data_IF_858765368136
#
_entry.id   IF_858765368136
#
_cell.length_a   1.000
_cell.length_b   1.000
_cell.length_c   1.000
_cell.angle_alpha   90.00
_cell.angle_beta   90.00
_cell.angle_gamma   90.00
#
_symmetry.space_group_name_H-M   'P 1'
#
loop_
_entity.id
_entity.type
_entity.pdbx_description
1 polymer ?
#
# COMPACT_ATOMS: atom_id res chain seq x y z
N UNK A 1 -2.41 -31.09 -9.95
CA UNK A 1 -2.69 -30.02 -10.52
C UNK A 1 -3.36 -29.28 -10.00
N UNK A 2 -4.69 -29.34 -9.54
CA UNK A 2 -5.42 -28.60 -8.58
C UNK A 2 -4.40 -28.14 -7.54
N UNK A 3 -4.35 -28.34 -6.55
CA UNK A 3 -2.99 -28.57 -5.79
C UNK A 3 -2.39 -27.10 -5.46
N UNK A 4 -1.94 -27.45 -6.96
CA UNK A 4 -0.38 -26.42 -7.62
C UNK A 4 -0.89 -25.50 -7.83
N UNK A 5 -2.11 -25.73 -8.47
CA UNK A 5 -2.78 -24.06 -9.32
C UNK A 5 -3.26 -23.28 -7.68
N UNK A 6 -3.81 -24.17 -6.83
CA UNK A 6 -4.51 -23.65 -5.84
C UNK A 6 -3.31 -22.87 -4.61
N UNK A 7 -1.94 -23.75 -4.65
CA UNK A 7 -0.55 -23.08 -4.23
C UNK A 7 0.00 -22.18 -4.74
N UNK A 8 -0.18 -21.42 -6.32
CA UNK A 8 0.36 -20.92 -7.17
C UNK A 8 -0.75 -19.65 -7.12
N UNK A 9 -1.85 -19.81 -7.03
CA UNK A 9 -2.76 -18.64 -6.53
C UNK A 9 -2.89 -18.05 -5.15
N UNK A 10 -2.76 -19.10 -4.42
CA UNK A 10 -2.54 -18.08 -3.14
C UNK A 10 -0.76 -17.72 -2.88
N UNK A 11 0.14 -18.00 -3.27
CA UNK A 11 0.70 -17.25 -3.44
C UNK A 11 1.78 -16.18 -4.54
N UNK A 12 0.99 -16.30 -5.35
CA UNK A 12 1.52 -15.59 -6.37
C UNK A 12 0.14 -14.46 -6.63
N UNK A 13 -0.94 -14.55 -6.29
CA UNK A 13 -1.96 -13.91 -6.50
C UNK A 13 -2.11 -13.02 -5.24
N UNK A 14 -1.99 -13.68 -4.21
CA UNK A 14 -2.15 -12.63 -2.72
C UNK A 14 -0.89 -12.03 -2.28
N UNK A 15 0.24 -12.56 -2.28
CA UNK A 15 1.61 -11.84 -2.15
C UNK A 15 2.49 -11.14 -3.26
N UNK A 16 2.06 -11.36 -4.44
CA UNK A 16 2.09 -10.78 -5.56
C UNK A 16 1.64 -9.52 -5.72
N UNK A 17 0.51 -9.51 -5.43
CA UNK A 17 -0.30 -8.51 -5.41
C UNK A 17 -0.03 -7.08 -4.38
N UNK A 18 0.51 -7.87 -2.95
CA UNK A 18 1.27 -6.91 -1.96
C UNK A 18 2.50 -6.49 -2.50
N UNK A 19 3.10 -7.16 -3.45
CA UNK A 19 4.90 -6.85 -4.03
C UNK A 19 4.19 -5.87 -4.93
N UNK A 20 3.48 -5.61 -5.91
CA UNK A 20 3.25 -5.18 -7.16
C UNK A 20 3.02 -3.65 -6.71
N UNK A 21 1.84 -3.83 -5.47
CA UNK A 21 1.12 -2.40 -5.36
C UNK A 21 2.13 -1.93 -4.31
N UNK A 22 2.80 -2.44 -3.42
CA UNK A 22 4.25 -1.74 -2.76
C UNK A 22 4.80 -1.20 -3.73
N UNK A 23 5.68 -1.74 -4.61
CA UNK A 23 6.19 -1.44 -5.71
C UNK A 23 5.46 -0.42 -6.61
N UNK A 24 4.20 0.04 -7.02
CA UNK A 24 3.28 0.94 -7.50
C UNK A 24 3.34 2.01 -6.99
N UNK A 25 3.26 2.04 -5.63
CA UNK A 25 3.02 2.84 -4.59
C UNK A 25 4.53 3.57 -4.24
N UNK A 26 5.45 3.48 -4.23
CA UNK A 26 6.56 4.07 -4.94
C UNK A 26 6.21 5.58 -5.93
N UNK A 27 5.97 5.62 -6.77
CA UNK A 27 5.16 6.61 -7.56
C UNK A 27 4.00 6.89 -7.34
N UNK A 28 2.31 6.37 -6.86
CA UNK A 28 1.57 6.69 -7.05
C UNK A 28 1.06 5.84 -5.95
N UNK A 29 -0.03 6.14 -4.72
CA UNK A 29 -1.06 5.36 -4.25
C UNK A 29 -2.15 5.32 -4.82
N UNK A 30 -2.76 6.27 -5.70
CA UNK A 30 -4.03 6.20 -5.90
C UNK A 30 -4.09 4.77 -6.84
N UNK A 31 -3.29 5.09 -8.17
CA UNK A 31 -3.44 4.16 -9.12
C UNK A 31 -3.49 2.96 -8.72
N UNK A 32 -2.51 2.24 -7.61
CA UNK A 32 -2.65 0.74 -7.26
C UNK A 32 -4.07 0.46 -6.09
N UNK A 33 -4.01 2.04 -5.66
CA UNK A 33 -5.68 1.33 -4.56
C UNK A 33 -6.65 1.31 -5.66
N UNK A 34 -7.17 1.85 -6.76
CA UNK A 34 -7.95 1.57 -7.50
C UNK A 34 -7.96 0.30 -8.55
N UNK A 35 -6.87 0.06 -8.69
CA UNK A 35 -6.69 -1.14 -9.53
C UNK A 35 -7.36 -2.11 -8.23
N UNK A 36 -6.52 -2.76 -7.47
CA UNK A 36 -6.69 -3.48 -6.31
C UNK A 36 -8.41 -3.26 -6.11
N UNK A 37 -9.52 -2.04 -5.77
CA UNK A 37 -10.32 -1.99 -5.95
C UNK A 37 -11.52 -2.74 -6.81
N UNK A 38 -10.79 -2.30 -7.79
CA UNK A 38 -11.70 -2.95 -9.35
C UNK A 38 -11.31 -4.34 -9.55
N UNK A 39 -10.24 -4.90 -8.94
CA UNK A 39 -10.51 -6.49 -9.13
C UNK A 39 -11.01 -6.76 -7.92
N UNK A 40 -11.15 -6.23 -6.79
CA UNK A 40 -12.32 -6.88 -5.93
C UNK A 40 -13.73 -6.84 -6.35
N UNK A 41 -13.80 -5.59 -6.95
CA UNK A 41 -15.08 -5.31 -7.23
C UNK A 41 -15.80 -5.72 -8.83
N UNK A 42 -14.57 -6.66 -9.53
CA UNK A 42 -14.64 -7.62 -10.51
C UNK A 42 -14.39 -9.10 -10.26
N UNK A 43 -14.53 -9.44 -8.42
CA UNK A 43 -14.68 -10.84 -8.03
C UNK A 43 -13.46 -11.86 -8.15
N UNK A 44 -12.48 -11.37 -8.56
CA UNK A 44 -10.84 -11.65 -8.78
C UNK A 44 -10.08 -12.10 -7.23
N UNK A 45 -10.42 -10.77 -6.48
CA UNK A 45 -10.15 -10.94 -5.05
C UNK A 45 -10.96 -10.97 -4.00
N UNK A 46 -10.82 -11.39 -2.85
CA UNK A 46 -11.89 -11.43 -1.74
C UNK A 46 -11.67 -10.01 -0.88
N UNK A 47 -12.69 -9.73 -0.73
CA UNK A 47 -12.79 -8.09 0.65
C UNK A 47 -11.44 -7.97 1.71
N UNK A 48 -11.08 -9.17 1.53
CA UNK A 48 -9.63 -9.10 2.86
C UNK A 48 -8.96 -9.45 2.22
N UNK A 49 -8.78 -9.64 1.36
CA UNK A 49 -7.19 -9.44 0.16
C UNK A 49 -7.06 -8.00 0.08
N UNK A 50 -7.77 -7.08 -0.10
CA UNK A 50 -7.67 -5.46 -0.65
C UNK A 50 -6.87 -4.98 0.07
N UNK A 51 -6.93 -4.62 1.69
CA UNK A 51 -6.67 -4.25 2.50
C UNK A 51 -4.97 -3.97 2.64
N UNK A 52 -4.52 -4.97 2.91
CA UNK A 52 -3.43 -5.52 3.00
C UNK A 52 -2.27 -4.70 1.42
N UNK A 53 -2.64 -4.80 0.33
CA UNK A 53 -2.29 -4.42 -0.89
C UNK A 53 -2.44 -2.46 -0.70
N UNK A 54 -3.75 -2.31 -0.36
CA UNK A 54 -3.45 -0.70 -0.22
C UNK A 54 -2.53 -0.26 1.05
N UNK A 55 -2.57 -0.34 1.97
CA UNK A 55 -1.67 -0.20 2.58
C UNK A 55 -0.11 -0.36 2.78
N UNK A 56 0.10 -1.00 1.68
CA UNK A 56 1.43 -1.25 1.74
C UNK A 56 1.81 0.08 0.04
N UNK A 57 0.93 -0.16 -0.19
CA UNK A 57 1.12 1.22 -1.37
C UNK A 57 1.13 2.73 -0.57
N UNK A 58 0.54 2.77 -0.05
CA UNK A 58 0.27 3.85 1.51
C UNK A 58 1.76 4.04 1.90
N UNK A 59 1.82 2.98 2.14
CA UNK A 59 2.96 3.05 3.35
C UNK A 59 4.52 3.12 2.34
N UNK A 60 4.58 2.47 1.25
CA UNK A 60 5.52 3.28 0.26
C UNK A 60 5.99 4.14 -0.21
N UNK A 61 4.80 5.09 -0.78
CA UNK A 61 4.50 6.12 -1.09
C UNK A 61 4.67 7.28 0.24
N UNK A 62 4.38 6.91 1.39
CA UNK A 62 4.98 7.99 2.33
C UNK A 62 6.00 7.95 2.71
N UNK A 63 6.89 6.63 2.77
CA UNK A 63 8.52 6.52 2.76
C UNK A 63 8.92 7.45 1.84
N UNK A 64 8.38 7.63 0.18
CA UNK A 64 8.90 8.29 -1.06
C UNK A 64 8.83 10.00 -0.11
N UNK A 65 7.77 10.21 0.06
CA UNK A 65 7.37 11.58 0.38
C UNK A 65 8.36 12.08 1.77
N UNK A 66 8.90 11.33 2.57
CA UNK A 66 9.68 11.27 3.74
C UNK A 66 11.18 11.70 3.30
N UNK A 67 10.90 10.78 2.42
CA UNK A 67 13.02 10.83 2.09
C UNK A 67 12.87 12.25 0.90
N UNK A 68 11.92 12.37 0.03
CA UNK A 68 11.84 13.87 -0.74
C UNK A 68 11.85 15.22 0.52
N UNK A 69 11.13 14.91 1.31
CA UNK A 69 11.08 15.55 2.36
C UNK A 69 12.67 15.95 3.13
N UNK A 70 13.35 14.97 3.46
CA UNK A 70 14.49 14.70 3.92
C UNK A 70 15.68 15.34 3.14
N UNK A 71 15.59 15.29 2.03
CA UNK A 71 16.48 15.61 0.82
C UNK A 71 16.08 16.84 0.15
N UNK A 72 15.00 17.27 0.25
CA UNK A 72 14.86 19.13 -0.06
C UNK A 72 15.55 19.69 0.55
N UNK A 73 16.77 19.83 1.25
CA UNK A 73 17.49 20.76 1.39
C UNK A 73 16.86 22.38 2.77
N UNK A 74 15.48 22.34 2.95
CA UNK A 74 14.74 22.70 3.37
C UNK A 74 14.23 21.88 4.90
N UNK A 75 15.01 22.34 6.18
CA UNK A 75 14.66 21.31 7.04
C UNK A 75 13.74 21.56 7.83
N UNK A 76 12.68 23.21 7.45
CA UNK A 76 11.48 23.54 8.03
C UNK A 76 10.83 22.47 7.06
N UNK A 77 10.57 22.74 5.65
CA UNK A 77 9.94 21.93 5.19
C UNK A 77 9.70 20.39 5.46
N UNK A 78 10.50 19.69 5.67
CA UNK A 78 10.75 18.11 6.67
C UNK A 78 10.38 18.24 7.51
N UNK A 79 9.95 19.51 8.77
CA UNK A 79 9.79 19.50 10.34
C UNK A 79 8.06 19.42 10.12
N UNK A 80 7.70 20.19 9.12
CA UNK A 80 6.03 20.62 9.10
C UNK A 80 5.76 19.17 8.46
N UNK A 81 5.96 18.56 7.33
CA UNK A 81 5.58 17.50 6.53
C UNK A 81 6.12 16.47 7.45
N UNK A 82 7.13 15.85 7.96
CA UNK A 82 6.96 14.24 8.62
C UNK A 82 6.08 13.87 9.64
N UNK A 83 5.78 14.89 10.50
CA UNK A 83 4.70 14.47 11.79
C UNK A 83 3.15 14.66 10.69
N UNK A 84 2.59 15.23 9.89
CA UNK A 84 1.45 15.06 9.20
C UNK A 84 1.82 13.63 8.29
N UNK A 85 2.83 13.29 7.97
CA UNK A 85 3.35 11.98 7.63
C UNK A 85 3.15 10.49 8.55
N UNK A 86 3.50 11.02 9.39
CA UNK A 86 3.02 10.11 10.39
C UNK A 86 2.29 9.80 11.45
N UNK A 87 1.23 11.05 11.02
CA UNK A 87 -0.30 10.85 11.79
C UNK A 87 -0.79 10.45 11.20
N UNK A 88 -1.17 10.26 9.08
CA UNK A 88 -1.82 9.61 8.57
C UNK A 88 -1.39 8.32 8.58
N UNK A 89 -0.50 7.87 8.60
CA UNK A 89 -0.09 6.59 8.53
C UNK A 89 -0.25 6.12 9.37
N UNK A 90 0.09 6.22 10.94
CA UNK A 90 -0.27 5.58 11.95
C UNK A 90 -1.93 5.56 11.94
N UNK A 91 -2.97 6.77 12.14
CA UNK A 91 -4.64 6.53 11.86
C UNK A 91 -4.98 5.86 10.78
N UNK A 92 -4.29 5.39 9.50
CA UNK A 92 -4.76 4.31 8.78
C UNK A 92 -3.98 3.00 8.83
N UNK A 93 -3.36 2.50 9.68
CA UNK A 93 -2.88 1.74 10.04
C UNK A 93 -3.84 1.17 11.48
N UNK A 94 -3.90 2.15 12.51
CA UNK A 94 -4.78 1.97 13.45
C UNK A 94 -6.63 1.62 12.83
N UNK A 95 -6.89 1.82 11.89
CA UNK A 95 -7.96 1.98 11.48
C UNK A 95 -8.26 0.07 10.97
N UNK A 96 -6.78 -0.03 10.15
CA UNK A 96 -6.79 -1.17 9.72
C UNK A 96 -6.94 -2.39 10.86
N UNK A 97 -6.45 -2.14 12.03
CA UNK A 97 -5.94 -3.02 13.19
C UNK A 97 -7.10 -3.18 13.87
N UNK A 98 -8.54 -2.11 14.47
CA UNK A 98 -9.33 -2.42 14.86
C UNK A 98 -10.39 -2.64 14.26
N UNK A 99 -10.76 -2.59 13.00
CA UNK A 99 -11.98 -3.12 12.26
C UNK A 99 -12.11 -4.79 12.57
#
# INVERSE_FOLDING_TARGET
MLLVSAAINQWLGSAGLIVATAIAGFGDTHAPAIAVASMAAAGKISRGQVELPILCALTTNTITKAVLAVTSRNRQYALEVIPGLVLVIAAVWIGAVLR
#
